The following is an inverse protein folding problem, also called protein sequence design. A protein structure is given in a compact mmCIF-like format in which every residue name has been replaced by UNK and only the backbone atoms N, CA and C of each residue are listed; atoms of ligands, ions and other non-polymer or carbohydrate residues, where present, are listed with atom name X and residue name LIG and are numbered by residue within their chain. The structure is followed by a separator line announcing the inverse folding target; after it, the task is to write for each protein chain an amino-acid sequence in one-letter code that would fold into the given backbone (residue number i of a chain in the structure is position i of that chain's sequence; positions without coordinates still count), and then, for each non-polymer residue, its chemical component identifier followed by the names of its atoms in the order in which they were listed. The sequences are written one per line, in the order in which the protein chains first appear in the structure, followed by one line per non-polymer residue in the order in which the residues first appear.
data_IF_424354343986
#
_entry.id   IF_424354343986
#
_cell.length_a   1.000
_cell.length_b   1.000
_cell.length_c   1.000
_cell.angle_alpha   90.00
_cell.angle_beta   90.00
_cell.angle_gamma   90.00
#
_symmetry.space_group_name_H-M   'P 1'
#
loop_
_entity.id
_entity.type
_entity.pdbx_description
1 polymer ?
#
# COMPACT_ATOMS: atom_id res chain seq x y z
N UNK A 1 44.72 -51.00 -40.95
CA UNK A 1 44.65 -49.43 -41.32
C UNK A 1 43.35 -48.90 -41.25
N UNK A 2 42.96 -48.60 -40.74
CA UNK A 2 41.59 -47.05 -41.29
C UNK A 2 40.20 -48.36 -41.16
N UNK A 3 39.41 -48.63 -40.00
CA UNK A 3 38.30 -48.19 -39.42
C UNK A 3 38.29 -46.88 -38.79
N UNK A 4 37.21 -46.06 -39.52
CA UNK A 4 37.11 -44.67 -38.82
C UNK A 4 36.44 -43.79 -40.19
N UNK A 5 35.03 -44.06 -40.29
CA UNK A 5 33.88 -43.08 -41.43
C UNK A 5 32.27 -43.54 -40.86
N UNK A 6 31.76 -44.85 -40.89
CA UNK A 6 30.82 -44.39 -40.14
C UNK A 6 30.13 -43.66 -39.13
N UNK A 7 31.01 -44.12 -38.04
CA UNK A 7 30.95 -43.67 -36.49
C UNK A 7 30.67 -41.87 -36.94
N UNK A 8 30.97 -40.92 -37.40
CA UNK A 8 31.08 -39.87 -37.51
C UNK A 8 29.78 -39.29 -38.00
N UNK A 9 29.29 -39.98 -39.01
CA UNK A 9 27.95 -39.61 -39.80
C UNK A 9 26.76 -39.56 -38.72
N UNK A 10 26.30 -40.35 -38.13
CA UNK A 10 25.50 -40.68 -37.41
C UNK A 10 25.57 -39.89 -35.96
N UNK A 11 26.76 -39.62 -35.49
CA UNK A 11 27.20 -38.16 -34.06
C UNK A 11 26.64 -37.10 -35.00
N UNK A 12 27.08 -36.74 -35.88
CA UNK A 12 26.64 -35.30 -36.53
C UNK A 12 25.32 -35.11 -36.51
N UNK A 13 24.45 -36.18 -36.85
CA UNK A 13 22.71 -35.80 -37.43
C UNK A 13 22.23 -35.88 -36.05
N UNK A 14 22.86 -36.72 -34.75
CA UNK A 14 21.74 -36.63 -33.37
C UNK A 14 22.34 -35.07 -32.65
N UNK A 15 23.53 -34.50 -33.24
CA UNK A 15 24.06 -32.96 -32.79
C UNK A 15 23.05 -32.08 -33.11
N UNK A 16 22.45 -32.13 -34.44
CA UNK A 16 21.47 -31.49 -35.46
C UNK A 16 20.26 -31.51 -35.08
N UNK A 17 20.09 -33.16 -34.83
CA UNK A 17 18.04 -33.14 -33.86
C UNK A 17 17.97 -32.36 -32.60
N UNK A 18 19.16 -32.19 -31.67
CA UNK A 18 19.38 -31.62 -30.20
C UNK A 18 19.11 -30.11 -30.16
N UNK A 19 19.35 -29.51 -31.50
CA UNK A 19 19.56 -28.06 -31.77
C UNK A 19 17.57 -27.57 -31.82
N UNK A 20 17.21 -29.13 -32.47
CA UNK A 20 15.40 -28.41 -32.57
C UNK A 20 14.89 -28.47 -31.52
N UNK A 21 15.06 -28.50 -30.27
CA UNK A 21 14.12 -28.63 -28.98
C UNK A 21 13.89 -27.59 -28.23
N UNK A 22 14.62 -26.77 -28.46
CA UNK A 22 14.76 -24.97 -27.78
C UNK A 22 13.38 -24.61 -28.32
N UNK A 23 12.74 -25.13 -27.98
CA UNK A 23 11.27 -24.58 -28.59
C UNK A 23 11.20 -23.16 -27.70
N UNK A 24 10.83 -22.05 -27.71
CA UNK A 24 10.93 -20.55 -27.40
C UNK A 24 9.60 -20.68 -26.64
N UNK A 25 9.39 -21.34 -25.70
CA UNK A 25 8.34 -20.91 -24.69
C UNK A 25 8.07 -19.33 -24.87
N UNK A 26 7.01 -18.57 -25.42
CA UNK A 26 6.71 -17.51 -25.35
C UNK A 26 6.22 -17.13 -23.66
N UNK A 27 7.56 -16.87 -22.89
CA UNK A 27 6.87 -16.45 -21.75
C UNK A 27 6.32 -15.28 -21.97
N UNK A 28 5.18 -15.11 -21.83
CA UNK A 28 4.03 -14.22 -21.95
C UNK A 28 4.52 -13.51 -20.90
N UNK A 29 5.01 -12.44 -20.86
CA UNK A 29 5.69 -10.94 -19.68
C UNK A 29 4.58 -11.01 -19.32
N UNK A 30 4.58 -11.30 -17.96
CA UNK A 30 3.65 -10.45 -16.98
C UNK A 30 3.81 -8.98 -17.23
N UNK A 31 2.35 -8.88 -17.41
CA UNK A 31 1.84 -7.67 -17.70
C UNK A 31 2.54 -6.61 -16.74
N UNK A 32 2.62 -5.47 -17.55
CA UNK A 32 3.30 -4.97 -16.71
C UNK A 32 2.09 -3.92 -16.10
N UNK A 33 1.87 -3.84 -14.63
CA UNK A 33 0.82 -3.14 -13.88
C UNK A 33 1.41 -1.80 -13.43
N UNK A 34 2.39 -1.11 -13.74
CA UNK A 34 2.70 -0.08 -13.56
C UNK A 34 3.34 -0.26 -12.20
N UNK A 35 3.92 -1.03 -11.85
CA UNK A 35 4.72 -1.26 -10.45
C UNK A 35 3.75 -1.85 -9.19
N UNK A 36 2.23 -2.05 -9.72
CA UNK A 36 1.49 -2.83 -8.89
C UNK A 36 1.77 -4.42 -9.30
N UNK A 37 1.46 -5.49 -7.95
CA UNK A 37 1.73 -6.51 -7.90
C UNK A 37 0.44 -7.26 -8.91
N UNK A 38 1.14 -7.96 -9.61
CA UNK A 38 -0.08 -8.39 -11.00
C UNK A 38 -1.14 -8.62 -10.24
N UNK A 39 -1.46 -8.86 -8.80
CA UNK A 39 -3.31 -9.44 -8.15
C UNK A 39 -3.86 -8.16 -8.01
N UNK A 40 -2.88 -7.54 -7.95
CA UNK A 40 -3.56 -6.36 -7.24
C UNK A 40 -4.01 -5.18 -8.80
N UNK A 41 -2.86 -5.24 -9.98
CA UNK A 41 -2.73 -4.67 -10.59
C UNK A 41 -3.72 -4.91 -12.15
N UNK A 42 -4.12 -6.67 -11.58
CA UNK A 42 -5.22 -6.73 -12.41
C UNK A 42 -6.62 -5.92 -11.84
N UNK A 43 -6.67 -5.76 -10.78
CA UNK A 43 -7.46 -5.25 -10.17
C UNK A 43 -8.08 -3.77 -10.52
N UNK A 44 -6.77 -3.14 -10.21
CA UNK A 44 -6.43 -1.71 -11.00
C UNK A 44 -6.85 -1.19 -12.22
N UNK A 45 -6.07 -2.11 -13.19
CA UNK A 45 -6.69 -1.78 -14.81
C UNK A 45 -7.73 -2.15 -15.29
N UNK A 46 -8.37 -3.18 -14.54
CA UNK A 46 -9.63 -3.43 -15.34
C UNK A 46 -10.57 -2.63 -14.62
N UNK A 47 -10.95 -2.60 -13.55
CA UNK A 47 -12.06 -1.93 -12.66
C UNK A 47 -12.29 -0.60 -12.37
N UNK A 48 -10.87 0.11 -12.64
CA UNK A 48 -10.59 1.19 -11.52
C UNK A 48 -9.89 2.54 -12.63
N UNK A 49 -8.75 2.08 -13.38
CA UNK A 49 -8.20 3.03 -14.27
C UNK A 49 -8.98 2.66 -15.48
N UNK A 50 -10.21 2.67 -15.96
CA UNK A 50 -10.64 2.62 -17.14
C UNK A 50 -10.60 3.88 -17.51
N UNK A 51 -11.03 3.89 -19.38
CA UNK A 51 -11.34 5.18 -19.76
C UNK A 51 -12.70 5.91 -19.13
N UNK A 52 -12.39 7.28 -18.85
CA UNK A 52 -14.11 8.12 -18.28
C UNK A 52 -13.84 7.64 -16.54
N UNK A 53 -12.66 7.06 -15.96
CA UNK A 53 -12.70 6.65 -14.67
C UNK A 53 -11.15 6.83 -14.02
N UNK A 54 -10.65 6.35 -13.51
CA UNK A 54 -9.29 7.19 -12.79
C UNK A 54 -8.20 6.75 -13.58
N UNK A 55 -8.00 7.51 -14.69
CA UNK A 55 -6.80 7.63 -15.24
C UNK A 55 -6.13 9.00 -15.48
N UNK A 56 -5.18 9.64 -15.59
CA UNK A 56 -4.88 10.93 -15.84
C UNK A 56 -5.28 11.69 -16.41
N UNK A 57 -6.35 10.84 -17.61
CA UNK A 57 -6.65 11.81 -18.75
C UNK A 57 -8.20 12.13 -18.72
N UNK A 58 -8.94 10.98 -17.34
CA UNK A 58 -9.99 11.00 -16.93
C UNK A 58 -10.44 11.55 -15.43
N UNK A 59 -9.21 11.83 -14.58
CA UNK A 59 -8.96 12.09 -13.21
C UNK A 59 -10.02 13.38 -12.68
N UNK A 60 -10.47 14.47 -13.87
CA UNK A 60 -10.63 15.48 -13.55
C UNK A 60 -12.49 14.93 -13.13
N UNK A 61 -13.01 13.61 -13.37
CA UNK A 61 -14.98 13.29 -13.48
C UNK A 61 -14.91 12.53 -12.15
N UNK A 62 -13.41 12.13 -11.71
CA UNK A 62 -13.29 10.97 -10.24
C UNK A 62 -12.43 11.82 -9.36
N UNK A 63 -12.77 12.75 -9.19
CA UNK A 63 -11.89 13.21 -7.74
C UNK A 63 -10.34 13.60 -7.66
N UNK A 64 -10.30 14.06 -9.16
CA UNK A 64 -8.51 13.93 -9.31
C UNK A 64 -7.42 12.64 -9.02
N UNK A 65 -8.21 11.98 -8.62
CA UNK A 65 -7.61 10.51 -8.11
C UNK A 65 -7.09 9.52 -9.83
N UNK A 66 -5.93 9.19 -10.05
CA UNK A 66 -5.55 8.44 -11.26
C UNK A 66 -4.60 7.12 -10.04
N UNK A 67 -4.98 6.05 -11.04
CA UNK A 67 -5.08 4.76 -10.61
C UNK A 67 -4.02 3.94 -11.44
N UNK A 68 -3.68 4.65 -12.95
CA UNK A 68 -2.74 4.29 -13.34
C UNK A 68 -1.24 4.31 -13.08
N UNK A 69 -0.95 3.89 -11.70
CA UNK A 69 0.81 3.44 -11.28
C UNK A 69 0.49 3.10 -9.89
N UNK A 70 1.07 2.68 -9.40
CA UNK A 70 1.30 2.45 -8.00
C UNK A 70 1.75 3.90 -7.56
N UNK A 71 2.56 4.59 -7.99
CA UNK A 71 3.36 6.06 -7.92
C UNK A 71 1.83 7.04 -7.40
N UNK A 72 0.86 7.18 -8.79
CA UNK A 72 0.00 7.76 -8.83
C UNK A 72 -1.16 7.53 -8.28
N UNK A 73 -1.09 6.00 -7.86
CA UNK A 73 -2.57 6.33 -6.12
C UNK A 73 -2.05 6.90 -4.80
N UNK A 74 -0.79 7.13 -4.85
CA UNK A 74 -0.08 8.07 -3.69
C UNK A 74 -0.12 9.05 -3.78
N UNK A 75 -0.29 10.01 -4.89
CA UNK A 75 -0.32 11.24 -5.10
C UNK A 75 -1.55 11.51 -4.68
N UNK A 76 -2.82 10.60 -4.47
CA UNK A 76 -4.12 11.31 -3.54
C UNK A 76 -4.91 11.36 -4.82
N UNK A 77 -5.89 12.31 -4.44
CA UNK A 77 -7.21 13.26 -5.18
C UNK A 77 -7.79 14.35 -4.75
N UNK A 78 -8.77 15.29 -5.19
CA UNK A 78 -9.00 16.44 -4.35
C UNK A 78 -9.45 16.08 -2.43
N UNK A 79 -9.86 15.03 -2.33
CA UNK A 79 -9.99 14.32 -1.02
C UNK A 79 -8.52 14.04 -0.16
N UNK A 80 -7.70 14.24 -0.10
CA UNK A 80 -6.33 13.73 0.16
C UNK A 80 -5.96 12.57 -0.06
N UNK A 81 -5.20 11.68 0.53
CA UNK A 81 -4.75 10.64 0.47
C UNK A 81 -6.05 8.98 0.32
N UNK A 82 -5.88 8.60 -0.98
CA UNK A 82 -6.68 7.36 -1.43
C UNK A 82 -6.45 6.06 -0.42
N UNK A 83 -4.75 6.43 -0.06
CA UNK A 83 -4.50 5.21 0.17
C UNK A 83 -3.33 5.32 1.30
N UNK A 84 -3.44 5.26 2.87
CA UNK A 84 -2.72 4.55 3.78
C UNK A 84 -2.07 3.58 4.18
N UNK A 85 -0.51 3.58 3.97
CA UNK A 85 -0.18 1.59 4.54
C UNK A 85 -0.08 1.51 5.66
N UNK A 86 -0.71 -0.02 5.66
CA UNK A 86 -1.24 -0.75 7.28
C UNK A 86 -2.83 -0.57 7.39
N UNK A 87 -3.31 0.39 6.80
CA UNK A 87 -4.45 1.29 7.55
C UNK A 87 -5.46 1.22 6.14
N UNK A 88 -5.56 -0.15 6.16
CA UNK A 88 -7.41 -0.43 5.07
C UNK A 88 -8.10 0.24 5.54
N UNK A 89 -8.47 0.44 6.88
CA UNK A 89 -9.49 1.24 7.70
C UNK A 89 -9.48 2.97 7.94
N UNK A 90 -8.31 3.17 7.33
CA UNK A 90 -8.20 4.62 7.13
C UNK A 90 -7.66 4.93 5.30
N UNK A 91 -7.48 4.05 4.82
CA UNK A 91 -7.50 4.00 3.11
C UNK A 91 -8.96 3.70 2.39
N UNK A 92 -9.25 5.40 1.72
CA UNK A 92 -10.51 5.73 1.60
C UNK A 92 -11.04 4.92 0.41
N UNK A 93 -9.66 4.55 -0.84
CA UNK A 93 -9.70 3.78 -1.61
C UNK A 93 -10.40 2.13 -1.33
N UNK A 94 -10.07 1.74 0.18
CA UNK A 94 -10.68 0.63 0.50
C UNK A 94 -12.18 0.64 0.48
N UNK A 95 -12.38 1.74 1.75
CA UNK A 95 -13.98 2.15 1.62
C UNK A 95 -14.84 2.38 1.22
N UNK A 96 -14.23 2.94 -0.42
CA UNK A 96 -15.54 2.71 -1.54
C UNK A 96 -15.58 1.51 -2.56
N UNK A 97 -14.46 0.92 -2.15
CA UNK A 97 -14.75 -0.62 -2.67
C UNK A 97 -15.77 -1.52 -2.02
N UNK A 98 -15.41 -1.66 -0.70
CA UNK A 98 -15.43 -2.58 0.07
C UNK A 98 -17.43 -2.32 0.26
N UNK A 99 -17.76 -3.43 -0.15
CA UNK A 99 -19.48 -3.61 -0.27
C UNK A 99 -20.16 -4.65 0.91
N UNK A 100 -18.85 -5.11 1.90
CA UNK A 100 -19.33 -6.07 2.77
C UNK A 100 -19.25 -5.47 4.44
N UNK A 101 -20.18 -5.72 4.69
CA UNK A 101 -20.20 -4.95 6.17
C UNK A 101 -19.80 -5.90 6.86
N UNK A 102 -19.08 -6.69 7.18
CA UNK A 102 -18.11 -7.61 7.99
C UNK A 102 -16.62 -7.14 8.02
N UNK A 103 -16.44 -6.41 6.80
CA UNK A 103 -14.85 -6.01 6.50
C UNK A 103 -14.90 -4.75 6.71
N UNK A 104 -15.36 -3.86 7.00
CA UNK A 104 -15.39 -2.62 7.45
C UNK A 104 -15.99 -1.43 6.82
N UNK A 105 -15.89 0.08 7.00
CA UNK A 105 -16.62 0.98 6.59
C UNK A 105 -17.05 0.84 4.97
N UNK A 106 -18.20 1.11 4.77
CA UNK A 106 -18.91 1.20 3.09
C UNK A 106 -18.90 2.91 2.77
N UNK A 107 -18.04 3.38 1.92
CA UNK A 107 -18.56 4.88 1.38
C UNK A 107 -19.54 5.03 0.32
N UNK A 108 -20.29 5.74 0.27
CA UNK A 108 -21.51 5.91 -1.24
C UNK A 108 -21.04 7.33 -1.64
N UNK A 109 -21.46 7.24 -3.02
CA UNK A 109 -21.33 5.92 -3.71
C UNK A 109 -20.28 5.01 -4.00
N UNK A 110 -20.32 3.56 -3.78
CA UNK A 110 -19.71 2.71 -4.25
C UNK A 110 -19.39 2.64 -5.07
N UNK A 111 -17.68 2.18 -5.39
CA UNK A 111 -16.96 1.63 -6.56
C UNK A 111 -16.50 0.38 -6.88
N UNK A 112 -16.53 -0.08 -7.88
CA UNK A 112 -16.87 0.74 -8.99
C UNK A 112 -18.48 1.55 -9.76
N UNK A 113 -17.98 2.95 -9.95
CA UNK A 113 -19.12 3.03 -10.31
C UNK A 113 -20.22 2.79 -11.11
N UNK A 114 -21.42 2.40 -10.77
CA UNK A 114 -22.34 1.77 -11.90
C UNK A 114 -21.87 0.60 -12.75
N UNK A 115 -20.97 -0.03 -11.64
CA UNK A 115 -20.84 -1.23 -12.61
C UNK A 115 -20.51 -2.25 -11.64
N UNK A 116 -20.31 -3.62 -11.58
CA UNK A 116 -20.17 -4.92 -10.98
C UNK A 116 -19.34 -4.72 -9.96
N UNK A 117 -19.50 -4.30 -8.72
CA UNK A 117 -18.97 -4.51 -7.38
C UNK A 117 -17.75 -5.75 -7.33
N UNK A 118 -16.31 -5.16 -6.58
CA UNK A 118 -15.58 -6.34 -6.17
C UNK A 118 -16.21 -7.05 -5.79
N UNK A 119 -15.92 -8.77 -6.22
CA UNK A 119 -16.23 -9.64 -5.08
C UNK A 119 -15.07 -9.94 -4.10
N UNK A 120 -15.77 -10.80 -3.30
CA UNK A 120 -15.12 -10.77 -1.96
C UNK A 120 -13.74 -11.09 -1.73
N UNK A 121 -13.13 -11.73 -2.74
CA UNK A 121 -11.64 -12.30 -2.57
C UNK A 121 -11.00 -11.08 -3.02
N UNK A 122 -11.41 -10.62 -4.07
CA UNK A 122 -11.23 -9.37 -4.28
C UNK A 122 -10.91 -8.19 -3.40
N UNK A 123 -11.72 -7.93 -2.68
CA UNK A 123 -11.92 -6.62 -1.32
C UNK A 123 -10.73 -7.48 -0.64
N UNK A 124 -11.05 -8.56 -0.22
CA UNK A 124 -9.70 -9.02 0.76
C UNK A 124 -8.20 -9.10 0.26
N UNK A 125 -8.40 -9.32 -1.00
CA UNK A 125 -7.04 -9.23 -1.42
C UNK A 125 -6.33 -8.09 -1.01
N UNK A 126 -7.63 -6.92 -1.51
CA UNK A 126 -6.99 -5.39 -1.56
C UNK A 126 -6.97 -4.93 -0.19
N UNK A 127 -7.62 -5.54 1.23
CA UNK A 127 -7.69 -5.68 2.60
C UNK A 127 -6.11 -6.26 3.13
N UNK A 128 -5.91 -6.91 2.61
CA UNK A 128 -4.68 -7.57 3.00
C UNK A 128 -3.58 -6.71 2.32
N UNK A 129 -3.26 -7.01 1.10
CA UNK A 129 -2.44 -6.27 0.59
C UNK A 129 -1.91 -4.26 1.04
N UNK A 130 -2.88 -3.95 1.39
CA UNK A 130 -2.89 -2.45 2.21
C UNK A 130 -2.39 -2.28 3.79
N UNK A 131 -3.05 -3.96 4.32
CA UNK A 131 -2.56 -4.10 5.89
C UNK A 131 -0.82 -4.68 5.68
N UNK A 132 -1.03 -4.97 4.42
CA UNK A 132 0.78 -5.24 4.67
C UNK A 132 1.81 -4.30 4.16
N UNK A 133 1.39 -3.17 4.30
CA UNK A 133 1.84 -1.84 3.52
C UNK A 133 1.59 -1.43 2.40
N UNK A 134 0.59 -1.69 1.17
CA UNK A 134 0.70 -2.18 0.01
C UNK A 134 1.90 -1.80 -0.82
N UNK A 135 2.73 -2.43 -0.74
CA UNK A 135 4.07 -2.83 -1.25
C UNK A 135 3.67 -2.58 -2.78
N UNK A 136 4.86 -1.80 -3.99
CA UNK A 136 4.71 -2.31 -4.86
C UNK A 136 5.34 -3.61 -5.42
N UNK A 137 5.30 -3.67 -6.78
CA UNK A 137 5.37 -5.26 -7.26
C UNK A 137 7.08 -5.40 -6.78
N UNK A 138 8.23 -4.59 -5.90
CA UNK A 138 9.34 -4.97 -5.40
C UNK A 138 9.30 -5.46 -3.93
N UNK A 139 8.20 -4.75 -3.58
CA UNK A 139 8.03 -5.37 -2.06
C UNK A 139 8.48 -3.49 -1.41
N UNK A 140 8.67 -2.45 -2.08
CA UNK A 140 8.61 -1.02 -1.65
C UNK A 140 7.37 -0.77 -1.18
N UNK A 141 7.56 -0.02 0.14
CA UNK A 141 6.42 0.47 0.84
C UNK A 141 6.30 1.90 0.41
N UNK A 142 5.21 2.80 0.04
CA UNK A 142 5.25 4.15 0.33
C UNK A 142 5.90 5.08 2.06
N UNK A 143 6.74 6.00 1.51
CA UNK A 143 7.06 6.67 2.77
C UNK A 143 8.24 6.03 3.54
N UNK A 144 8.69 4.73 3.08
CA UNK A 144 9.42 3.81 3.83
C UNK A 144 11.42 4.02 3.63
N UNK A 145 11.36 5.29 2.77
CA UNK A 145 12.48 5.33 1.69
C UNK A 145 13.21 6.64 2.62
N UNK A 146 13.02 6.72 3.33
CA UNK A 146 13.80 8.34 4.32
C UNK A 146 13.26 8.53 5.60
N UNK A 147 14.42 7.93 6.69
CA UNK A 147 13.95 8.10 7.97
C UNK A 147 14.08 9.59 8.46
N UNK A 148 14.76 9.97 8.07
CA UNK A 148 14.93 11.40 8.64
C UNK A 148 13.62 12.72 7.28
N UNK A 149 12.82 11.55 7.22
CA UNK A 149 11.31 12.48 6.40
C UNK A 149 10.88 13.48 7.61
N UNK A 150 10.67 14.92 7.12
CA UNK A 150 9.90 15.63 7.79
C UNK A 150 8.46 15.36 7.97
N UNK A 151 8.00 15.18 9.28
CA UNK A 151 6.13 14.65 9.45
C UNK A 151 5.60 16.13 10.67
N UNK A 152 4.12 15.84 10.18
CA UNK A 152 3.59 16.62 11.00
C UNK A 152 2.82 15.57 11.60
N UNK A 153 2.36 15.93 12.86
CA UNK A 153 1.63 14.70 14.04
C UNK A 153 0.53 15.03 14.35
N UNK A 154 -0.92 14.54 14.13
CA UNK A 154 -2.16 15.59 14.54
C UNK A 154 -2.71 14.48 15.82
N UNK A 155 -3.49 14.72 16.74
CA UNK A 155 -4.16 13.65 17.35
C UNK A 155 -5.15 13.97 17.11
N UNK A 156 -5.65 12.36 16.64
CA UNK A 156 -7.59 12.30 16.75
C UNK A 156 -7.65 12.26 18.03
N UNK A 157 -8.50 12.95 18.64
CA UNK A 157 -8.83 12.92 20.41
C UNK A 157 -9.69 11.62 20.34
N UNK A 158 -11.00 11.26 19.49
CA UNK A 158 -11.58 10.34 19.50
C UNK A 158 -11.77 8.85 19.43
N UNK A 159 -10.64 8.80 18.57
CA UNK A 159 -10.22 7.24 18.13
C UNK A 159 -9.06 6.98 18.97
N UNK A 160 -8.37 7.88 19.61
CA UNK A 160 -6.39 6.81 20.36
C UNK A 160 -5.57 6.62 18.81
N UNK A 161 -6.00 7.84 17.65
CA UNK A 161 -4.58 7.59 17.01
C UNK A 161 -3.74 9.07 16.66
N UNK A 162 -3.02 8.90 16.09
CA UNK A 162 -2.28 9.72 15.94
C UNK A 162 -1.85 9.53 14.52
N UNK A 163 -2.59 10.45 13.63
CA UNK A 163 -2.37 11.02 12.12
C UNK A 163 -0.80 11.47 11.81
N UNK A 164 0.13 10.92 11.53
CA UNK A 164 1.44 10.69 10.62
C UNK A 164 1.30 11.58 8.78
N UNK A 165 1.60 12.99 8.76
CA UNK A 165 1.79 13.37 7.66
C UNK A 165 2.84 13.66 7.17
N UNK A 166 3.22 13.18 5.75
CA UNK A 166 4.44 14.08 5.05
C UNK A 166 4.51 15.33 4.65
N UNK A 167 5.32 15.90 5.26
CA UNK A 167 5.77 17.72 5.35
C UNK A 167 5.12 17.68 4.26
N UNK A 168 6.10 17.44 2.95
CA UNK A 168 6.15 17.91 1.31
C UNK A 168 5.00 17.39 0.76
N UNK A 169 4.29 16.38 0.80
CA UNK A 169 3.25 16.22 0.24
C UNK A 169 1.81 17.14 0.73
N UNK A 170 1.91 16.84 2.25
CA UNK A 170 0.53 17.19 3.42
C UNK A 170 -0.44 16.45 3.20
N UNK A 171 0.10 14.96 2.76
CA UNK A 171 -0.89 14.09 2.71
C UNK A 171 -0.13 12.90 4.37
N UNK A 172 -1.45 12.50 4.98
CA UNK A 172 -1.25 11.52 5.72
C UNK A 172 -0.62 10.67 4.92
N UNK A 173 0.34 10.04 5.94
CA UNK A 173 1.45 8.98 5.41
C UNK A 173 1.19 7.71 6.32
N UNK A 174 0.66 7.98 7.73
CA UNK A 174 0.70 6.95 8.50
C UNK A 174 -0.48 7.59 9.55
N UNK A 175 -1.06 6.17 10.63
CA UNK A 175 -1.81 6.55 11.52
C UNK A 175 -1.69 5.43 12.82
N UNK A 176 -1.28 5.74 13.43
CA UNK A 176 -0.57 4.95 14.43
C UNK A 176 -1.30 4.73 15.74
N UNK A 177 -1.64 3.84 16.15
CA UNK A 177 -2.70 4.05 17.61
C UNK A 177 -1.72 4.33 18.77
N UNK A 178 -2.47 4.85 19.66
CA UNK A 178 -1.57 5.26 20.73
C UNK A 178 -2.65 4.72 22.02
N UNK A 179 -2.16 4.82 23.13
CA UNK A 179 -3.05 4.94 24.28
C UNK A 179 -2.52 2.96 25.23
N UNK A 180 -3.48 2.70 25.82
CA UNK A 180 -3.25 1.56 26.83
C UNK A 180 -4.56 0.71 26.58
N UNK A 181 -5.46 0.82 25.99
CA UNK A 181 -6.92 0.63 26.04
C UNK A 181 -7.63 0.27 25.24
N UNK A 182 -8.74 -0.23 25.22
CA UNK A 182 -9.62 -0.09 24.17
C UNK A 182 -10.84 0.66 24.37
N UNK A 183 -10.53 1.70 25.45
CA UNK A 183 -11.64 3.23 26.14
C UNK A 183 -10.53 4.50 25.47
N UNK A 184 -11.27 5.23 24.78
CA UNK A 184 -10.65 6.10 24.35
C UNK A 184 -10.13 7.12 25.51
N UNK A 185 -8.83 7.21 25.46
CA UNK A 185 -7.50 7.91 26.33
C UNK A 185 -7.79 9.68 25.57
N UNK A 186 -7.67 9.74 24.59
CA UNK A 186 -7.86 11.29 24.15
C UNK A 186 -6.48 11.84 24.30
N UNK A 187 -5.79 11.60 23.01
CA UNK A 187 -4.25 11.99 22.88
C UNK A 187 -4.80 13.54 22.36
N UNK A 188 -3.65 14.21 22.97
CA UNK A 188 -4.05 15.11 23.78
C UNK A 188 -2.61 16.67 22.84
N UNK A 189 -1.30 15.94 23.50
CA UNK A 189 -0.18 17.10 23.36
C UNK A 189 0.82 15.98 22.71
N UNK A 190 1.27 16.64 21.80
CA UNK A 190 2.58 15.62 21.26
C UNK A 190 4.13 16.49 21.47
N UNK A 191 5.28 16.04 21.82
CA UNK A 191 6.33 16.96 21.44
C UNK A 191 7.14 16.04 20.69
N UNK A 192 7.99 17.02 20.02
CA UNK A 192 9.26 15.88 19.84
C UNK A 192 10.71 16.07 20.41
N UNK A 193 11.49 15.25 20.78
CA UNK A 193 12.85 15.34 21.50
C UNK A 193 13.43 16.35 20.64
N UNK A 194 14.27 17.30 21.44
CA UNK A 194 15.10 17.76 20.39
C UNK A 194 16.23 17.39 19.71
N UNK A 195 16.57 16.16 20.14
CA UNK A 195 17.61 15.57 18.71
C UNK A 195 16.94 14.88 17.67
N UNK A 196 15.46 15.32 17.79
CA UNK A 196 14.42 14.78 16.33
C UNK A 196 14.35 13.71 16.32
N UNK A 197 15.02 12.60 17.36
CA UNK A 197 14.72 10.75 17.28
C UNK A 197 13.53 10.51 18.14
N UNK A 198 12.69 10.83 18.89
CA UNK A 198 11.46 10.30 19.44
C UNK A 198 10.46 11.05 19.03
N UNK A 199 9.06 10.82 18.96
CA UNK A 199 8.01 12.14 19.68
C UNK A 199 7.07 11.24 20.57
N UNK A 200 6.86 12.17 21.56
CA UNK A 200 6.32 11.33 22.44
C UNK A 200 4.77 12.42 22.81
N UNK A 201 3.63 11.37 23.28
CA UNK A 201 2.26 12.03 23.58
C UNK A 201 1.99 11.88 25.10
N UNK A 202 1.02 12.51 25.23
CA UNK A 202 0.29 12.80 26.85
C UNK A 202 -1.44 12.23 26.03
N UNK A 203 -2.46 12.23 27.10
CA UNK A 203 -3.41 11.98 27.16
C UNK A 203 -4.61 12.82 27.91
N UNK A 204 -6.05 13.44 27.66
CA UNK A 204 -6.33 13.58 28.71
C UNK A 204 -7.43 12.74 29.95
N UNK A 205 -7.29 11.30 29.24
CA UNK A 205 -7.79 10.71 29.91
C UNK A 205 -7.06 9.28 30.25
N UNK A 206 -6.24 9.14 29.53
CA UNK A 206 -4.88 8.22 30.13
C UNK A 206 -4.43 8.34 31.11
N UNK A 207 -3.69 7.35 31.47
CA UNK A 207 -2.53 7.42 32.48
C UNK A 207 -1.42 7.32 32.17
N UNK A 208 -1.14 7.24 31.38
CA UNK A 208 0.29 6.77 30.46
C UNK A 208 1.03 8.21 29.88
N UNK A 209 2.44 8.32 29.35
CA UNK A 209 2.93 8.97 28.74
C UNK A 209 3.59 8.17 27.60
N UNK A 210 3.68 8.43 26.41
CA UNK A 210 3.94 7.20 25.49
C UNK A 210 5.35 8.16 25.03
N UNK A 211 6.49 6.56 24.49
CA UNK A 211 7.04 7.32 23.73
C UNK A 211 7.41 6.54 22.13
N UNK A 212 7.43 7.29 21.19
CA UNK A 212 7.61 6.60 19.85
C UNK A 212 8.98 7.01 19.41
N UNK A 213 9.35 6.38 18.61
CA UNK A 213 10.74 6.58 17.35
C UNK A 213 10.28 8.00 15.99
N UNK A 214 10.84 8.53 15.58
CA UNK A 214 10.63 9.19 14.50
C UNK A 214 10.86 8.76 12.88
N UNK A 215 12.04 7.82 13.37
CA UNK A 215 12.10 7.56 11.67
C UNK A 215 11.56 6.25 11.22
N UNK A 216 10.27 5.62 11.82
CA UNK A 216 9.81 4.62 11.44
C UNK A 216 7.95 4.60 12.32
N UNK A 217 8.00 5.12 13.01
CA UNK A 217 7.03 5.98 14.30
C UNK A 217 6.29 4.77 14.71
N UNK A 218 7.53 3.76 15.27
CA UNK A 218 7.62 2.96 16.20
C UNK A 218 7.42 3.27 17.24
N UNK A 219 6.83 1.96 18.74
CA UNK A 219 6.54 2.67 19.89
C UNK A 219 7.70 1.89 20.34
N UNK A 220 8.28 2.76 21.48
CA UNK A 220 9.07 2.58 22.10
C UNK A 220 9.33 2.42 23.96
N UNK A 221 8.45 3.33 24.60
CA UNK A 221 8.24 2.79 25.69
C UNK A 221 6.87 3.98 26.12
N UNK A 222 6.42 3.37 27.39
CA UNK A 222 5.60 4.45 27.91
C UNK A 222 5.70 4.14 29.51
N UNK A 223 5.15 5.13 30.19
CA UNK A 223 5.37 5.83 31.56
C UNK A 223 4.38 6.00 32.25
N UNK A 224 4.04 5.66 33.56
CA UNK A 224 2.25 5.42 34.02
C UNK A 224 3.04 7.07 34.81
N UNK A 225 2.13 7.83 34.58
CA UNK A 225 1.85 9.10 35.19
C UNK A 225 1.18 9.21 36.00
N UNK A 226 0.02 8.61 36.52
CA UNK A 226 -0.70 8.64 37.64
C UNK A 226 -1.86 9.06 36.85
N UNK A 227 -3.30 9.56 37.53
CA UNK A 227 -4.49 9.76 37.26
C UNK A 227 -4.55 11.34 38.27
#
# INVERSE_FOLDING_TARGET
MRIKKHTSLFVSLAILLSCFLTTCKNEKGTPDFNRFPDDVGKIMFTKCATTGCHTDNSKGASGGLSLESWDKMFEGGTGSACMVPYRHDYSTLFSYVNTYSDMGVTLSPTMPYNNSKLTRDEVTLLKTWINNGAPDRDGFVKFSDDLNRKKIYITNQGCDVVTVMDQKTLLPMRYINVGNSAGIESPHMIRVSPDGQYWYVVFTAGQYFEKYRTSDDSFVARAFIGS
#
